data_IF_736489731410
#
_entry.id   IF_736489731410
#
_cell.length_a   1.000
_cell.length_b   1.000
_cell.length_c   1.000
_cell.angle_alpha   90.00
_cell.angle_beta   90.00
_cell.angle_gamma   90.00
#
_symmetry.space_group_name_H-M   'P 1'
#
loop_
_entity.id
_entity.type
_entity.pdbx_description
1 polymer ?
#
# COMPACT_ATOMS: atom_id res chain seq x y z
N UNK A 1 42.45 42.39 -24.72
CA UNK A 1 42.59 41.60 -23.83
C UNK A 1 42.56 40.54 -23.27
N UNK A 2 43.86 40.47 -23.07
CA UNK A 2 44.66 38.80 -22.72
C UNK A 2 43.91 37.91 -22.19
N UNK A 3 43.75 36.52 -23.07
CA UNK A 3 44.42 34.67 -22.95
C UNK A 3 43.98 34.56 -21.05
N UNK A 4 43.81 33.59 -20.63
CA UNK A 4 44.24 31.90 -21.18
C UNK A 4 43.87 31.16 -19.87
N UNK A 5 42.88 29.76 -20.16
CA UNK A 5 43.96 28.52 -20.43
C UNK A 5 43.11 28.09 -18.86
N UNK A 6 42.82 26.97 -18.18
CA UNK A 6 42.83 25.34 -18.65
C UNK A 6 42.65 24.60 -17.44
N UNK A 7 42.30 23.59 -17.75
CA UNK A 7 42.25 22.21 -17.20
C UNK A 7 42.24 22.07 -15.46
N UNK A 8 41.81 21.08 -14.70
CA UNK A 8 41.59 20.20 -14.51
C UNK A 8 41.96 19.38 -13.72
N UNK A 9 41.75 18.05 -13.15
CA UNK A 9 42.44 17.39 -11.91
C UNK A 9 41.92 17.76 -10.75
N UNK A 10 40.79 16.87 -9.57
CA UNK A 10 41.09 15.43 -9.22
C UNK A 10 41.97 15.02 -7.81
N UNK A 11 41.62 15.25 -6.91
CA UNK A 11 42.61 14.59 -5.94
C UNK A 11 41.47 13.94 -4.76
N UNK A 12 41.99 12.51 -4.76
CA UNK A 12 41.32 11.72 -3.94
C UNK A 12 41.95 12.41 -1.93
N UNK A 13 40.83 11.89 -0.67
CA UNK A 13 41.49 11.60 0.39
C UNK A 13 41.25 10.74 1.18
N UNK A 14 42.07 10.07 1.76
CA UNK A 14 41.65 8.81 2.34
C UNK A 14 42.62 8.58 3.79
N UNK A 15 42.73 7.95 4.60
CA UNK A 15 43.38 7.98 5.93
C UNK A 15 43.79 9.16 6.77
N UNK A 16 44.02 8.93 7.58
CA UNK A 16 44.54 7.80 9.11
C UNK A 16 43.19 8.22 10.39
N UNK A 17 43.03 6.95 10.12
CA UNK A 17 43.13 6.48 11.93
C UNK A 17 43.94 5.73 13.07
N UNK A 18 44.04 6.91 14.42
CA UNK A 18 44.90 6.47 15.40
C UNK A 18 44.47 5.35 16.36
N UNK A 19 45.58 4.47 16.43
CA UNK A 19 45.89 3.40 17.58
C UNK A 19 45.68 4.80 19.19
N UNK A 20 44.44 3.73 20.04
CA UNK A 20 45.00 3.77 21.85
C UNK A 20 44.19 2.21 22.56
N UNK A 21 45.28 1.27 22.69
CA UNK A 21 45.56 0.07 23.05
C UNK A 21 45.83 0.32 24.48
N UNK A 22 45.29 -0.42 25.84
CA UNK A 22 45.23 -0.21 26.27
C UNK A 22 45.16 -1.82 27.74
N UNK A 23 46.68 -2.27 27.97
CA UNK A 23 46.67 -3.51 28.59
C UNK A 23 46.48 -2.92 30.21
N UNK A 24 45.95 -4.13 30.92
CA UNK A 24 46.48 -4.82 31.56
C UNK A 24 46.64 -4.74 33.35
N UNK A 25 46.41 -5.79 33.69
CA UNK A 25 46.97 -6.19 35.08
C UNK A 25 46.40 -6.65 35.83
N UNK A 26 46.16 -8.01 36.24
CA UNK A 26 46.51 -9.04 37.08
C UNK A 26 47.35 -8.84 38.21
N UNK A 27 47.79 -9.17 39.64
CA UNK A 27 47.51 -10.44 39.77
C UNK A 27 47.49 -10.79 41.30
N UNK A 28 47.09 -11.43 42.09
CA UNK A 28 47.91 -11.91 43.10
C UNK A 28 47.63 -14.22 43.04
N UNK A 29 49.12 -14.60 43.16
CA UNK A 29 49.20 -16.29 43.47
C UNK A 29 49.08 -16.62 44.20
N UNK A 30 48.41 -18.19 44.53
CA UNK A 30 49.24 -19.24 44.58
C UNK A 30 48.45 -20.29 45.40
N UNK A 31 49.37 -21.31 46.03
CA UNK A 31 48.25 -22.66 45.46
C UNK A 31 47.89 -23.86 46.90
N UNK A 32 47.22 -25.14 45.82
CA UNK A 32 46.34 -25.87 46.36
C UNK A 32 46.14 -26.46 47.95
N UNK A 33 45.75 -26.90 48.04
CA UNK A 33 45.47 -28.70 48.52
C UNK A 33 44.42 -29.10 48.01
N UNK A 34 44.57 -30.60 47.28
CA UNK A 34 43.46 -31.71 47.60
C UNK A 34 43.25 -32.71 48.36
N UNK A 35 42.65 -33.57 48.68
CA UNK A 35 40.97 -33.72 48.28
C UNK A 35 40.21 -33.79 49.89
N UNK A 36 39.20 -33.59 49.59
CA UNK A 36 38.36 -34.00 50.77
C UNK A 36 36.65 -34.31 49.35
N UNK A 37 36.19 -35.59 49.47
CA UNK A 37 34.69 -35.80 49.08
C UNK A 37 34.13 -35.67 49.78
N UNK A 38 33.11 -34.68 49.55
CA UNK A 38 31.43 -35.11 49.68
C UNK A 38 30.60 -35.19 48.88
N UNK A 39 30.05 -36.12 48.41
CA UNK A 39 28.69 -36.44 48.32
C UNK A 39 28.10 -35.74 46.61
N UNK A 40 27.35 -37.24 46.13
CA UNK A 40 26.58 -36.95 45.05
C UNK A 40 25.54 -35.66 44.88
N UNK A 41 25.79 -34.52 44.49
CA UNK A 41 24.57 -33.56 43.80
C UNK A 41 24.33 -34.56 42.93
N UNK A 42 22.97 -34.49 43.41
CA UNK A 42 21.97 -35.07 42.35
C UNK A 42 22.12 -34.08 41.08
N UNK A 43 22.74 -33.83 39.59
CA UNK A 43 22.36 -33.08 38.71
C UNK A 43 20.74 -32.99 38.39
N UNK A 44 19.72 -32.44 38.43
CA UNK A 44 18.36 -31.94 38.46
C UNK A 44 19.36 -31.32 36.96
N UNK A 45 18.65 -32.34 35.74
CA UNK A 45 18.72 -32.25 34.65
C UNK A 45 18.33 -30.85 34.33
N UNK A 46 18.63 -29.87 33.05
CA UNK A 46 18.05 -28.65 33.00
C UNK A 46 16.67 -29.29 31.61
N UNK A 47 15.57 -28.54 32.13
CA UNK A 47 14.56 -29.34 31.06
C UNK A 47 15.47 -29.21 29.77
N UNK A 48 15.06 -30.24 28.84
CA UNK A 48 15.25 -29.95 27.16
C UNK A 48 15.08 -28.77 26.74
N UNK A 49 15.71 -28.09 25.86
CA UNK A 49 15.32 -26.73 25.42
C UNK A 49 14.72 -27.40 23.90
N UNK A 50 13.07 -26.98 24.16
CA UNK A 50 12.20 -27.02 23.41
C UNK A 50 12.59 -27.37 21.58
N UNK A 51 12.42 -28.04 21.41
CA UNK A 51 12.95 -28.08 19.37
C UNK A 51 11.92 -27.07 18.65
N UNK A 52 13.06 -26.31 17.94
CA UNK A 52 12.02 -25.26 17.24
C UNK A 52 11.14 -25.55 16.83
N UNK A 53 9.68 -24.83 17.10
CA UNK A 53 8.44 -25.79 16.17
C UNK A 53 8.89 -25.84 14.91
N UNK A 54 8.12 -26.79 14.12
CA UNK A 54 8.42 -27.09 12.95
C UNK A 54 7.56 -25.85 12.08
N UNK A 55 8.73 -25.54 11.55
CA UNK A 55 8.54 -23.99 10.20
C UNK A 55 7.09 -24.56 9.61
N UNK A 56 5.93 -23.64 10.15
CA UNK A 56 4.87 -24.08 9.01
C UNK A 56 4.80 -24.44 7.51
N UNK A 57 4.80 -25.16 6.96
CA UNK A 57 4.91 -25.57 5.37
C UNK A 57 4.23 -24.31 4.88
N UNK A 58 4.65 -23.49 3.74
CA UNK A 58 4.11 -22.42 2.92
C UNK A 58 2.85 -22.81 2.50
N UNK A 59 1.87 -22.25 2.36
CA UNK A 59 0.60 -22.45 2.27
C UNK A 59 0.66 -22.77 0.92
N UNK A 60 -0.62 -23.85 0.50
CA UNK A 60 -0.26 -24.54 -1.08
C UNK A 60 -0.72 -23.37 -2.25
N UNK A 61 0.25 -22.76 -3.40
CA UNK A 61 -0.04 -22.07 -4.17
C UNK A 61 -1.26 -22.51 -5.07
N UNK A 62 -2.28 -21.95 -5.51
CA UNK A 62 -3.55 -21.98 -5.80
C UNK A 62 -3.07 -22.01 -7.53
N UNK A 63 -4.03 -22.89 -8.41
CA UNK A 63 -3.71 -24.25 -8.78
C UNK A 63 -3.73 -22.99 -10.26
N UNK A 64 -4.05 -21.75 -10.50
CA UNK A 64 -4.17 -20.83 -11.17
C UNK A 64 -2.59 -19.99 -11.31
N UNK A 65 -2.04 -20.05 -10.31
CA UNK A 65 -1.08 -19.43 -9.96
C UNK A 65 0.44 -19.71 -10.27
N UNK A 66 0.32 -21.10 -10.16
CA UNK A 66 0.84 -22.34 -10.69
C UNK A 66 1.19 -22.09 -11.96
N UNK A 67 -0.26 -22.40 -12.34
CA UNK A 67 -0.09 -22.49 -14.04
C UNK A 67 0.60 -21.51 -14.57
N UNK A 68 0.51 -19.87 -13.80
CA UNK A 68 0.69 -18.63 -14.69
C UNK A 68 2.32 -18.41 -14.33
N UNK A 69 3.10 -18.77 -13.08
CA UNK A 69 4.33 -19.20 -12.71
C UNK A 69 5.40 -20.22 -13.81
N UNK A 70 4.54 -21.09 -14.45
CA UNK A 70 5.27 -22.18 -15.48
C UNK A 70 4.99 -21.56 -16.77
N UNK A 71 4.06 -21.29 -16.97
CA UNK A 71 4.42 -19.78 -17.93
C UNK A 71 5.54 -19.07 -18.21
N UNK A 72 5.64 -18.09 -17.28
CA UNK A 72 6.31 -17.01 -16.62
C UNK A 72 7.37 -17.87 -16.66
N UNK A 73 7.84 -18.59 -16.07
CA UNK A 73 9.55 -19.05 -15.98
C UNK A 73 10.06 -19.59 -17.39
N UNK A 74 9.11 -20.01 -18.21
CA UNK A 74 9.68 -20.48 -19.80
C UNK A 74 9.71 -18.99 -20.58
N UNK A 75 9.26 -18.17 -20.25
CA UNK A 75 9.22 -17.19 -21.03
C UNK A 75 10.45 -16.30 -20.47
N UNK A 76 10.57 -16.41 -19.15
CA UNK A 76 11.19 -14.78 -18.55
C UNK A 76 12.41 -16.16 -17.41
N UNK A 77 13.35 -16.53 -17.51
CA UNK A 77 14.08 -17.37 -16.42
C UNK A 77 14.50 -17.23 -15.46
N UNK A 78 14.37 -15.50 -15.06
CA UNK A 78 14.69 -14.35 -14.12
C UNK A 78 13.33 -14.22 -13.25
N UNK A 79 12.14 -14.17 -13.97
CA UNK A 79 10.49 -14.34 -13.19
C UNK A 79 11.17 -14.42 -11.67
N UNK A 80 10.29 -13.64 -10.72
CA UNK A 80 10.20 -13.88 -9.44
C UNK A 80 11.81 -13.62 -8.58
N UNK A 81 12.81 -13.30 -9.04
CA UNK A 81 14.37 -13.14 -8.31
C UNK A 81 14.05 -11.78 -7.13
N UNK A 82 13.50 -11.24 -7.14
CA UNK A 82 12.92 -10.07 -6.30
C UNK A 82 11.53 -10.15 -5.07
N UNK A 83 10.72 -10.35 -5.82
CA UNK A 83 9.01 -10.63 -5.77
C UNK A 83 8.03 -11.08 -6.99
N UNK A 84 6.92 -10.92 -6.81
CA UNK A 84 5.80 -11.29 -7.94
C UNK A 84 4.29 -10.85 -6.88
N UNK A 85 3.91 -10.14 -7.54
CA UNK A 85 2.10 -10.22 -7.13
C UNK A 85 1.17 -10.35 -8.67
N UNK A 86 0.25 -11.61 -7.82
CA UNK A 86 -0.91 -12.07 -9.09
C UNK A 86 -2.52 -10.99 -8.54
N UNK A 87 -2.63 -10.51 -9.63
CA UNK A 87 -4.72 -10.41 -9.94
C UNK A 87 -5.11 -11.49 -10.70
N UNK A 88 -5.86 -12.09 -10.06
CA UNK A 88 -6.66 -13.26 -11.26
C UNK A 88 -7.95 -12.55 -11.32
N UNK A 89 -9.35 -13.14 -12.38
CA UNK A 89 -10.04 -11.97 -12.89
C UNK A 89 -10.67 -12.43 -13.97
N UNK A 90 -11.65 -12.15 -14.35
CA UNK A 90 -12.13 -12.65 -15.73
C UNK A 90 -11.85 -11.12 -16.26
N UNK A 91 -10.96 -10.75 -17.40
CA UNK A 91 -10.30 -9.88 -18.00
C UNK A 91 -10.85 -9.05 -19.54
N UNK A 92 -11.02 -10.50 -20.07
CA UNK A 92 -11.37 -10.64 -21.16
C UNK A 92 -13.12 -10.86 -21.51
N UNK A 93 -13.76 -11.17 -20.50
CA UNK A 93 -15.44 -11.21 -20.72
C UNK A 93 -15.49 -12.61 -20.73
N UNK A 94 -15.07 -13.51 -21.12
CA UNK A 94 -15.36 -14.67 -21.50
C UNK A 94 -15.80 -15.93 -20.35
N UNK A 95 -15.87 -15.26 -18.89
CA UNK A 95 -16.39 -16.25 -17.90
C UNK A 95 -15.02 -17.47 -17.11
N UNK A 96 -13.93 -16.81 -17.52
CA UNK A 96 -12.91 -17.57 -16.64
C UNK A 96 -11.64 -16.60 -16.07
N UNK A 97 -11.43 -17.39 -15.16
CA UNK A 97 -10.49 -15.85 -14.18
C UNK A 97 -9.32 -15.60 -15.33
N UNK A 98 -8.63 -14.78 -15.70
CA UNK A 98 -7.78 -14.18 -16.34
C UNK A 98 -6.42 -14.08 -15.65
N UNK A 99 -4.85 -13.93 -15.88
CA UNK A 99 -3.69 -13.46 -14.79
C UNK A 99 -3.06 -12.26 -15.14
N UNK A 100 -3.04 -11.48 -13.97
CA UNK A 100 -2.01 -10.28 -14.88
C UNK A 100 -0.94 -10.25 -13.52
N UNK A 101 0.52 -10.32 -13.63
CA UNK A 101 1.91 -10.24 -12.70
C UNK A 101 2.04 -9.54 -12.67
N UNK A 102 2.56 -8.84 -11.68
CA UNK A 102 3.85 -7.72 -11.63
C UNK A 102 4.82 -8.11 -10.86
N UNK A 103 5.92 -8.26 -11.34
CA UNK A 103 6.87 -8.53 -10.88
C UNK A 103 8.40 -7.60 -10.88
N UNK A 104 9.55 -7.41 -9.79
CA UNK A 104 10.00 -6.44 -9.74
C UNK A 104 11.42 -7.25 -10.80
N UNK A 105 11.81 -6.42 -11.77
CA UNK A 105 13.38 -6.36 -12.62
C UNK A 105 14.27 -5.77 -12.15
N UNK A 106 15.62 -6.34 -11.49
CA UNK A 106 16.71 -6.03 -10.65
C UNK A 106 17.92 -6.10 -12.34
N UNK A 107 19.47 -5.36 -11.51
CA UNK A 107 20.73 -6.01 -12.24
C UNK A 107 21.21 -7.11 -11.61
N UNK A 108 22.49 -7.16 -12.18
CA UNK A 108 23.06 -8.23 -11.97
C UNK A 108 23.85 -7.62 -10.52
N UNK A 109 23.75 -8.35 -9.29
CA UNK A 109 23.99 -8.16 -8.10
C UNK A 109 23.12 -7.37 -7.25
N UNK A 110 22.33 -6.68 -7.85
CA UNK A 110 20.83 -5.72 -6.96
C UNK A 110 20.88 -6.53 -6.36
N UNK A 111 20.46 -6.15 -5.02
CA UNK A 111 19.63 -6.53 -3.49
C UNK A 111 18.39 -6.28 -3.74
N UNK A 112 17.69 -5.61 -4.34
CA UNK A 112 16.61 -4.80 -4.84
C UNK A 112 15.83 -4.66 -6.42
N UNK A 113 14.75 -4.79 -6.24
CA UNK A 113 14.46 -4.52 -8.27
C UNK A 113 14.28 -3.28 -8.32
N UNK A 114 14.19 -2.18 -9.30
CA UNK A 114 14.97 -1.56 -9.91
C UNK A 114 13.57 -0.07 -10.88
N UNK A 115 13.05 -1.98 -11.00
CA UNK A 115 11.70 -1.38 -12.26
C UNK A 115 10.91 -2.96 -11.67
N UNK A 116 9.30 -2.83 -11.98
CA UNK A 116 8.15 -3.26 -12.32
C UNK A 116 7.88 -4.35 -14.06
N UNK A 117 7.59 -4.88 -14.06
CA UNK A 117 6.81 -5.40 -15.15
C UNK A 117 5.53 -6.08 -14.89
N UNK A 118 4.74 -5.93 -15.54
CA UNK A 118 3.33 -6.63 -15.70
C UNK A 118 3.41 -7.14 -17.18
N UNK A 119 3.10 -8.55 -16.73
CA UNK A 119 2.64 -9.80 -17.79
C UNK A 119 1.09 -9.82 -17.79
N UNK A 120 0.34 -10.26 -18.71
CA UNK A 120 -1.14 -10.57 -18.75
C UNK A 120 -1.08 -11.92 -19.37
N UNK A 121 -1.74 -13.30 -18.43
CA UNK A 121 -1.78 -14.22 -18.97
C UNK A 121 -3.58 -14.42 -19.46
N UNK A 122 -4.51 -14.60 -20.55
CA UNK A 122 -5.31 -15.42 -20.57
C UNK A 122 -5.86 -16.86 -20.68
N UNK A 123 -7.24 -16.98 -19.90
CA UNK A 123 -6.92 -18.41 -19.21
C UNK A 123 -8.14 -18.72 -21.30
N UNK A 124 -7.19 -19.16 -21.71
CA UNK A 124 -7.43 -20.45 -23.01
C UNK A 124 -7.86 -21.99 -22.88
N UNK A 125 -8.71 -22.88 -24.09
CA UNK A 125 -9.14 -23.75 -24.14
C UNK A 125 -7.60 -24.89 -23.81
N UNK A 126 -6.35 -24.23 -24.23
CA UNK A 126 -5.12 -25.21 -24.24
C UNK A 126 -4.52 -24.44 -22.89
N UNK A 127 -5.33 -23.66 -21.89
CA UNK A 127 -4.46 -23.28 -20.31
C UNK A 127 -4.27 -21.71 -20.53
N UNK A 128 -3.36 -21.36 -19.59
CA UNK A 128 -3.11 -19.41 -19.53
C UNK A 128 -2.00 -19.58 -21.01
N UNK A 129 -2.67 -18.72 -21.58
CA UNK A 129 -1.65 -18.00 -23.08
C UNK A 129 -1.06 -16.46 -22.73
N UNK A 130 -0.03 -16.79 -22.70
CA UNK A 130 0.93 -15.19 -22.13
C UNK A 130 0.21 -14.06 -23.58
N UNK A 131 0.25 -13.06 -23.19
CA UNK A 131 -0.51 -12.19 -24.02
C UNK A 131 1.48 -11.38 -24.26
N UNK A 132 1.28 -11.04 -25.59
CA UNK A 132 2.34 -9.93 -26.20
C UNK A 132 2.59 -8.82 -25.55
N UNK A 133 3.50 -8.48 -24.61
CA UNK A 133 3.56 -7.15 -23.88
C UNK A 133 3.80 -6.17 -25.05
N UNK A 134 3.07 -5.26 -24.73
CA UNK A 134 3.33 -3.70 -25.34
C UNK A 134 4.64 -3.01 -24.53
N UNK A 135 5.27 -2.54 -24.58
CA UNK A 135 6.23 -1.86 -23.71
C UNK A 135 5.99 -0.50 -23.66
N UNK A 136 5.16 0.28 -23.88
CA UNK A 136 4.31 1.71 -24.01
C UNK A 136 3.25 1.70 -23.03
N UNK A 137 2.65 0.43 -22.50
CA UNK A 137 1.69 1.08 -21.46
C UNK A 137 2.07 0.71 -19.72
N UNK A 138 3.02 0.45 -19.37
CA UNK A 138 3.56 0.26 -18.52
C UNK A 138 5.04 0.86 -18.14
N UNK A 139 4.65 2.14 -18.61
CA UNK A 139 6.58 3.12 -19.20
C UNK A 139 6.86 3.47 -17.46
N UNK A 140 6.22 3.56 -16.05
CA UNK A 140 6.25 3.64 -14.72
C UNK A 140 6.17 2.42 -13.79
N UNK A 141 6.23 3.23 -12.61
CA UNK A 141 6.59 2.05 -11.88
C UNK A 141 5.01 1.47 -11.38
N UNK A 142 4.70 0.60 -11.93
CA UNK A 142 3.59 0.20 -12.13
C UNK A 142 3.28 -1.12 -10.64
N UNK A 143 2.04 -0.73 -10.32
CA UNK A 143 2.10 -1.41 -9.27
C UNK A 143 0.23 -2.51 -9.41
N UNK A 144 0.19 -4.06 -10.15
CA UNK A 144 -1.08 -4.26 -9.75
C UNK A 144 -1.88 -4.47 -9.20
N UNK A 145 -3.27 -4.15 -8.55
CA UNK A 145 -4.38 -3.88 -7.55
C UNK A 145 -5.19 -4.79 -7.96
N UNK A 146 -5.64 -5.35 -9.17
CA UNK A 146 -6.78 -6.54 -9.34
C UNK A 146 -7.29 -6.78 -10.90
N UNK A 147 -8.31 -7.45 -11.20
CA UNK A 147 -9.00 -7.32 -12.02
C UNK A 147 -10.31 -7.49 -11.53
N UNK A 148 -10.94 -6.37 -11.39
CA UNK A 148 -12.53 -6.39 -11.36
C UNK A 148 -13.43 -5.54 -12.34
N UNK A 149 -14.71 -6.81 -12.77
CA UNK A 149 -15.29 -6.26 -13.63
C UNK A 149 -14.56 -6.12 -14.69
N UNK A 150 -13.80 -7.10 -15.31
CA UNK A 150 -13.61 -7.01 -17.22
C UNK A 150 -12.33 -5.43 -17.13
N UNK A 151 -12.27 -4.99 -16.16
CA UNK A 151 -11.34 -4.08 -15.50
C UNK A 151 -9.59 -4.52 -15.18
N UNK A 152 -8.44 -4.11 -15.64
CA UNK A 152 -7.42 -4.42 -14.80
C UNK A 152 -7.07 -2.89 -14.40
N UNK A 153 -7.11 -2.74 -12.93
CA UNK A 153 -6.14 -2.07 -11.86
C UNK A 153 -5.08 -1.80 -12.07
N UNK A 154 -4.28 -0.82 -12.13
CA UNK A 154 -2.57 -0.86 -11.62
C UNK A 154 -2.72 0.84 -11.26
N UNK A 155 -1.82 0.95 -10.63
CA UNK A 155 -1.23 1.93 -9.61
C UNK A 155 -0.04 2.42 -10.39
N UNK A 156 0.09 3.91 -10.75
CA UNK A 156 1.69 4.14 -10.64
C UNK A 156 2.26 4.78 -9.55
N UNK A 157 3.49 3.94 -8.83
CA UNK A 157 4.37 4.52 -7.33
C UNK A 157 5.37 5.71 -8.13
N UNK A 158 5.29 6.37 -7.17
CA UNK A 158 6.22 7.18 -7.23
C UNK A 158 7.89 6.74 -7.67
N UNK A 159 8.09 5.94 -7.32
CA UNK A 159 9.33 4.90 -7.69
C UNK A 159 9.54 3.65 -7.30
N UNK A 160 9.98 2.16 -8.15
CA UNK A 160 10.37 0.77 -7.32
C UNK A 160 10.78 0.62 -6.10
N UNK A 161 11.72 1.38 -6.26
CA UNK A 161 13.14 1.55 -5.13
C UNK A 161 12.68 1.55 -3.52
N UNK A 162 12.09 2.52 -3.57
CA UNK A 162 11.59 2.74 -2.14
C UNK A 162 10.36 1.90 -2.06
N UNK A 163 10.86 1.71 -0.29
CA UNK A 163 10.10 0.40 0.16
C UNK A 163 8.58 0.48 0.76
N UNK A 164 8.28 1.69 0.53
CA UNK A 164 6.30 2.05 0.42
C UNK A 164 6.42 3.67 -0.03
N UNK A 165 6.19 3.13 -1.35
CA UNK A 165 6.06 4.45 -2.64
C UNK A 165 4.49 4.75 -2.18
N UNK A 166 4.45 5.93 -2.13
CA UNK A 166 3.10 6.70 -2.79
C UNK A 166 2.53 6.80 -4.23
N UNK A 167 1.17 6.42 -4.20
CA UNK A 167 0.64 6.12 -4.98
C UNK A 167 0.19 7.46 -6.06
N UNK A 168 0.55 8.38 -7.09
CA UNK A 168 0.58 9.35 -7.49
C UNK A 168 -0.27 8.89 -8.66
N UNK A 169 -0.52 7.98 -9.12
CA UNK A 169 -2.00 8.04 -10.49
C UNK A 169 -2.37 6.33 -9.97
N UNK A 170 -4.00 6.23 -10.93
CA UNK A 170 -4.46 4.99 -10.70
C UNK A 170 -4.87 5.26 -12.79
N UNK A 171 -4.53 3.77 -12.80
CA UNK A 171 -4.94 3.22 -14.08
C UNK A 171 -6.13 1.97 -14.18
N UNK A 172 -7.15 2.60 -15.36
CA UNK A 172 -7.82 1.10 -15.62
C UNK A 172 -7.29 0.84 -17.11
N UNK A 173 -7.53 -0.49 -16.91
CA UNK A 173 -7.42 -0.88 -18.92
C UNK A 173 -8.45 -1.98 -18.65
N UNK A 174 -8.65 -2.05 -20.16
CA UNK A 174 -9.77 -2.93 -20.63
C UNK A 174 -9.18 -3.81 -21.56
N UNK A 175 -9.35 -5.09 -21.68
CA UNK A 175 -9.03 -6.01 -23.16
C UNK A 175 -9.85 -5.69 -24.30
N UNK A 176 -9.20 -5.69 -25.28
CA UNK A 176 -9.93 -5.80 -26.56
C UNK A 176 -9.25 -6.51 -27.45
N UNK A 177 -9.59 -6.77 -28.89
CA UNK A 177 -9.08 -7.71 -29.98
C UNK A 177 -7.78 -6.74 -29.97
N UNK A 178 -7.43 -5.84 -30.23
CA UNK A 178 -6.28 -5.55 -30.36
C UNK A 178 -5.17 -5.41 -28.76
N UNK A 179 -5.78 -5.74 -27.37
CA UNK A 179 -4.65 -6.25 -26.34
C UNK A 179 -5.60 -5.12 -25.67
N UNK A 180 -4.43 -5.15 -24.41
CA UNK A 180 -5.11 -4.28 -23.49
C UNK A 180 -4.86 -2.74 -23.20
N UNK A 181 -5.78 -2.12 -23.82
CA UNK A 181 -5.56 -0.73 -23.68
C UNK A 181 -6.16 0.22 -22.65
N UNK A 182 -6.24 1.24 -22.06
CA UNK A 182 -5.84 2.01 -21.19
C UNK A 182 -7.16 2.57 -21.76
N UNK A 183 -8.13 2.47 -20.54
CA UNK A 183 -9.76 3.22 -20.37
C UNK A 183 -9.83 4.41 -19.53
N UNK A 184 -9.09 4.52 -18.42
CA UNK A 184 -9.01 5.27 -17.45
C UNK A 184 -7.89 6.13 -17.18
N UNK A 185 -7.14 7.03 -16.45
CA UNK A 185 -6.06 7.36 -15.89
C UNK A 185 -6.72 8.80 -14.66
N UNK A 186 -6.53 8.79 -13.28
CA UNK A 186 -6.54 9.66 -12.16
C UNK A 186 -5.68 9.80 -11.17
N UNK A 187 -5.88 11.01 -11.07
CA UNK A 187 -5.35 11.55 -9.56
C UNK A 187 -5.63 11.03 -8.48
N UNK A 188 -4.77 11.12 -7.38
CA UNK A 188 -5.53 11.19 -6.41
C UNK A 188 -6.93 11.36 -5.74
N UNK A 189 -7.05 12.78 -6.31
CA UNK A 189 -8.39 13.87 -6.48
C UNK A 189 -9.04 13.41 -7.08
N UNK A 190 -8.86 12.68 -8.24
CA UNK A 190 -10.07 12.50 -9.10
C UNK A 190 -10.60 11.16 -8.59
N UNK A 191 -9.53 10.38 -8.04
CA UNK A 191 -9.95 8.93 -7.83
C UNK A 191 -10.48 8.78 -6.19
N UNK A 192 -10.18 10.01 -5.28
CA UNK A 192 -11.53 10.13 -3.96
C UNK A 192 -12.99 10.46 -4.39
N UNK A 193 -12.73 11.58 -5.54
CA UNK A 193 -14.36 12.15 -6.31
C UNK A 193 -15.16 10.87 -6.56
N UNK A 194 -14.16 9.78 -7.73
CA UNK A 194 -14.85 8.87 -8.34
C UNK A 194 -15.65 7.44 -7.54
N UNK A 195 -14.49 7.47 -6.16
CA UNK A 195 -15.42 6.31 -4.56
C UNK A 195 -16.64 7.35 -4.18
N UNK A 196 -16.41 8.95 -4.06
CA UNK A 196 -17.32 9.14 -3.29
C UNK A 196 -18.59 9.42 -4.20
N UNK A 197 -18.86 9.62 -5.48
CA UNK A 197 -19.67 9.35 -6.41
C UNK A 197 -20.10 8.12 -6.41
N UNK A 198 -19.30 7.05 -6.65
CA UNK A 198 -20.01 5.39 -6.46
C UNK A 198 -20.63 5.82 -5.19
N UNK A 199 -20.05 5.78 -4.29
CA UNK A 199 -20.86 5.94 -2.83
C UNK A 199 -22.01 6.65 -3.02
N UNK A 200 -22.07 7.82 -3.27
CA UNK A 200 -24.09 8.88 -3.35
C UNK A 200 -24.35 7.50 -3.86
N UNK A 201 -24.27 7.17 -5.17
CA UNK A 201 -25.18 6.38 -6.04
C UNK A 201 -25.66 5.40 -5.35
N UNK A 202 -24.62 4.40 -5.01
CA UNK A 202 -25.24 3.09 -3.97
C UNK A 202 -26.03 3.60 -2.49
N UNK A 203 -25.46 4.77 -1.87
CA UNK A 203 -26.63 5.25 -0.95
C UNK A 203 -27.94 5.61 -1.60
N UNK A 204 -28.09 6.44 -2.68
CA UNK A 204 -29.24 6.73 -3.13
C UNK A 204 -30.50 5.69 -3.76
N UNK A 205 -29.58 4.94 -4.19
CA UNK A 205 -30.03 3.31 -4.98
C UNK A 205 -30.51 2.08 -3.98
N UNK A 206 -30.06 2.56 -2.49
CA UNK A 206 -30.30 1.48 -1.00
C UNK A 206 -29.10 0.62 -1.19
N UNK A 207 -28.56 0.67 -2.00
CA UNK A 207 -27.71 -0.79 -2.46
C UNK A 207 -26.39 -0.59 -1.34
N UNK A 208 -27.05 -1.03 -0.21
CA UNK A 208 -26.12 -1.07 1.12
C UNK A 208 -24.53 -1.92 1.18
N UNK A 209 -25.20 -3.22 0.18
CA UNK A 209 -23.55 -3.70 0.18
C UNK A 209 -22.71 -2.63 -0.48
N UNK A 210 -22.99 -2.26 -1.60
CA UNK A 210 -21.78 -1.59 -2.25
C UNK A 210 -21.52 -0.11 -1.42
N UNK A 211 -22.27 0.29 -0.75
CA UNK A 211 -21.93 2.02 0.13
C UNK A 211 -21.40 0.78 1.35
N UNK A 212 -21.27 -0.04 2.09
CA UNK A 212 -20.48 -0.65 2.95
C UNK A 212 -19.11 -1.08 2.53
N UNK A 213 -18.59 -1.10 1.01
CA UNK A 213 -17.48 -1.37 0.73
C UNK A 213 -16.45 -0.12 0.77
N UNK A 214 -17.00 1.43 0.73
CA UNK A 214 -16.19 2.57 0.96
C UNK A 214 -16.24 2.93 2.51
N UNK A 215 -17.05 1.86 3.27
CA UNK A 215 -17.03 2.32 4.77
C UNK A 215 -16.10 1.32 5.43
N UNK A 216 -15.59 0.60 4.72
CA UNK A 216 -14.88 -0.30 5.35
C UNK A 216 -14.14 0.47 6.63
N UNK A 217 -13.59 -0.09 7.54
CA UNK A 217 -12.21 0.12 8.55
C UNK A 217 -11.31 0.15 7.85
N UNK A 218 -10.58 1.27 7.92
CA UNK A 218 -9.38 1.58 7.86
C UNK A 218 -8.23 0.60 8.23
N UNK A 219 -7.15 0.34 8.19
CA UNK A 219 -6.29 -0.17 9.43
C UNK A 219 -5.78 0.94 10.44
N UNK A 220 -5.43 -0.04 11.46
CA UNK A 220 -5.54 0.77 12.96
C UNK A 220 -4.23 1.15 13.03
N UNK A 221 -3.61 2.00 14.12
CA UNK A 221 -2.88 1.66 14.92
C UNK A 221 -2.62 0.94 15.76
N UNK A 222 -1.54 0.22 16.39
CA UNK A 222 -1.42 -0.82 17.28
C UNK A 222 -1.75 -0.36 18.21
N UNK A 223 -2.88 -1.65 19.03
CA UNK A 223 -3.64 -1.33 20.10
C UNK A 223 -4.84 -0.33 19.64
N UNK A 224 -5.24 0.37 18.93
CA UNK A 224 -6.33 0.64 18.39
C UNK A 224 -7.56 0.02 17.83
N UNK A 225 -8.26 0.14 17.77
CA UNK A 225 -9.50 -0.36 17.14
C UNK A 225 -9.76 -0.25 15.87
N UNK A 226 -9.92 -0.25 15.00
CA UNK A 226 -10.38 -0.07 13.67
C UNK A 226 -11.77 1.45 13.59
N UNK A 227 -12.19 2.53 13.16
CA UNK A 227 -13.40 2.29 13.05
C UNK A 227 -14.49 1.97 12.22
N UNK A 228 -15.32 1.93 12.75
CA UNK A 228 -16.69 1.34 12.88
C UNK A 228 -17.76 2.21 11.57
N UNK A 229 -18.25 1.52 10.80
CA UNK A 229 -19.37 2.50 10.11
C UNK A 229 -20.75 2.26 10.86
N UNK A 230 -20.65 1.53 11.97
CA UNK A 230 -22.19 1.63 12.41
C UNK A 230 -23.02 2.77 12.87
N UNK A 231 -21.94 3.25 13.70
CA UNK A 231 -22.51 4.46 14.45
C UNK A 231 -22.73 5.71 13.58
N UNK A 232 -22.15 5.77 12.06
CA UNK A 232 -22.72 7.04 11.22
C UNK A 232 -24.15 6.84 11.21
N UNK A 233 -24.70 5.45 11.63
CA UNK A 233 -25.65 4.94 10.97
C UNK A 233 -27.03 4.99 11.61
N UNK A 234 -26.40 4.85 12.89
CA UNK A 234 -27.77 4.49 14.12
C UNK A 234 -28.37 5.74 14.56
N UNK A 235 -27.55 6.91 14.42
CA UNK A 235 -28.86 8.20 14.47
C UNK A 235 -29.12 8.20 13.00
N UNK A 236 -30.57 8.53 13.35
CA UNK A 236 -31.12 8.90 12.08
C UNK A 236 -31.21 10.70 11.70
N UNK A 237 -31.03 11.45 11.94
CA UNK A 237 -30.27 12.80 11.91
C UNK A 237 -28.98 12.85 11.42
N UNK A 238 -27.85 11.97 11.61
CA UNK A 238 -26.39 11.49 11.46
C UNK A 238 -26.32 11.18 10.20
N UNK A 239 -27.19 10.04 10.00
CA UNK A 239 -27.20 9.13 8.94
C UNK A 239 -27.77 10.16 7.48
N UNK A 240 -28.54 11.20 8.12
CA UNK A 240 -29.29 11.98 6.56
C UNK A 240 -28.04 12.81 6.42
N UNK A 241 -27.91 13.43 7.26
CA UNK A 241 -26.97 14.79 7.21
C UNK A 241 -25.43 14.09 6.46
N UNK A 242 -24.82 12.63 6.34
CA UNK A 242 -24.21 11.98 6.06
C UNK A 242 -23.92 11.67 4.56
N UNK A 243 -25.28 10.80 3.87
CA UNK A 243 -25.79 11.06 2.80
C UNK A 243 -25.45 12.01 2.15
N UNK A 244 -26.37 13.16 2.78
CA UNK A 244 -26.55 14.81 2.13
C UNK A 244 -25.24 15.33 1.97
N UNK A 245 -24.58 15.30 2.88
CA UNK A 245 -23.17 15.69 2.56
C UNK A 245 -22.07 15.14 1.47
N UNK A 246 -22.29 13.95 1.41
CA UNK A 246 -21.27 12.99 0.49
C UNK A 246 -22.24 12.78 -1.18
N UNK A 247 -23.80 13.34 -1.20
CA UNK A 247 -23.97 13.82 -2.34
C UNK A 247 -24.01 15.08 -2.58
N UNK A 248 -23.70 16.00 -1.81
CA UNK A 248 -23.51 17.06 -2.47
C UNK A 248 -22.19 17.53 -2.85
N UNK A 249 -21.21 16.92 -2.18
CA UNK A 249 -19.67 17.03 -2.31
C UNK A 249 -19.56 16.20 -3.67
N UNK A 250 -20.18 15.11 -3.95
CA UNK A 250 -18.98 13.87 -4.76
C UNK A 250 -18.65 14.11 -6.17
N UNK A 251 -19.45 15.61 -6.26
CA UNK A 251 -18.86 16.22 -8.06
C UNK A 251 -19.08 17.70 -8.05
N UNK A 252 -18.13 18.04 -6.76
CA UNK A 252 -17.88 19.60 -6.86
C UNK A 252 -16.15 19.42 -6.96
N UNK A 253 -16.26 20.88 -7.96
CA UNK A 253 -15.12 20.72 -8.06
C UNK A 253 -14.16 21.48 -6.96
N UNK A 254 -13.23 21.57 -6.66
CA UNK A 254 -11.93 21.65 -5.95
C UNK A 254 -11.58 22.98 -5.76
N UNK A 255 -11.30 23.70 -4.43
CA UNK A 255 -10.48 25.33 -4.59
C UNK A 255 -8.81 24.54 -4.38
N UNK A 256 -8.17 25.17 -4.86
CA UNK A 256 -7.04 24.82 -4.04
C UNK A 256 -6.69 25.92 -2.97
N UNK A 257 -5.99 25.17 -1.95
CA UNK A 257 -5.50 26.14 -0.49
C UNK A 257 -4.30 26.18 -0.25
N UNK A 258 -3.83 24.96 -0.93
CA UNK A 258 -1.93 24.71 -0.87
C UNK A 258 -1.22 24.14 -2.00
N UNK A 259 -0.44 23.49 -1.75
CA UNK A 259 0.40 22.87 -2.66
C UNK A 259 -0.62 20.98 -3.13
N UNK A 260 -0.74 20.77 -1.69
CA UNK A 260 -1.17 19.47 -1.61
C UNK A 260 -2.85 19.28 -1.03
N UNK A 261 -3.33 20.51 -0.91
CA UNK A 261 -4.56 20.76 -0.11
C UNK A 261 -5.40 21.69 -0.92
N UNK A 262 -6.82 20.94 -1.11
CA UNK A 262 -8.50 20.87 -1.65
C UNK A 262 -9.56 21.28 -0.95
N UNK A 263 -10.21 22.02 -1.40
CA UNK A 263 -10.98 22.43 -0.34
C UNK A 263 -12.43 22.22 -1.79
N UNK A 264 -13.82 21.78 -1.50
CA UNK A 264 -14.83 21.50 -1.99
C UNK A 264 -16.22 22.21 -0.80
N UNK A 265 -16.89 23.54 -0.83
CA UNK A 265 -17.94 23.67 -0.24
C UNK A 265 -19.16 23.84 -0.95
N UNK A 266 -20.19 23.43 -0.60
CA UNK A 266 -21.44 23.71 -1.10
C UNK A 266 -22.51 24.00 0.17
N UNK A 267 -23.13 25.14 0.21
CA UNK A 267 -23.85 25.35 1.47
C UNK A 267 -22.65 25.16 2.48
N UNK A 268 -23.16 24.54 3.82
CA UNK A 268 -22.61 24.47 5.23
C UNK A 268 -21.50 22.79 4.82
N UNK A 269 -22.12 22.03 3.74
CA UNK A 269 -21.01 20.82 3.52
C UNK A 269 -19.47 21.54 3.46
N UNK A 270 -18.67 20.74 3.76
CA UNK A 270 -17.10 20.86 3.37
C UNK A 270 -16.61 19.45 3.11
N UNK A 271 -15.96 19.37 1.89
CA UNK A 271 -14.68 18.38 1.76
C UNK A 271 -13.74 19.01 1.74
N UNK A 272 -12.81 18.33 2.60
CA UNK A 272 -11.26 18.78 2.37
C UNK A 272 -10.29 17.53 1.80
N UNK A 273 -9.28 17.78 0.99
CA UNK A 273 -8.20 16.77 0.52
C UNK A 273 -7.03 17.28 0.79
N UNK A 274 -6.59 16.28 1.91
CA UNK A 274 -4.79 16.46 2.00
C UNK A 274 -4.09 15.48 0.98
N UNK A 275 -3.39 15.87 -0.09
CA UNK A 275 -3.22 15.02 -1.24
C UNK A 275 -1.42 14.55 -0.85
N UNK A 276 -1.21 14.74 0.01
CA UNK A 276 0.05 14.43 0.44
C UNK A 276 -0.18 14.46 2.30
N UNK A 277 -0.43 13.84 2.83
CA UNK A 277 -0.49 13.73 4.38
C UNK A 277 1.26 13.41 4.89
N UNK A 278 1.83 14.61 6.14
CA UNK A 278 2.95 14.77 6.37
C UNK A 278 2.42 13.14 7.53
N UNK A 279 3.77 12.50 7.89
CA UNK A 279 4.05 11.82 8.74
C UNK A 279 3.47 10.70 8.91
N UNK A 280 2.13 10.22 8.01
CA UNK A 280 1.18 8.54 8.20
C UNK A 280 1.76 7.52 7.76
N UNK A 281 3.44 7.17 7.98
CA UNK A 281 3.31 5.76 7.36
C UNK A 281 2.06 5.30 8.74
N UNK A 282 0.98 5.38 8.41
CA UNK A 282 0.04 5.10 9.49
C UNK A 282 0.98 3.63 9.79
N UNK A 283 1.04 3.43 11.55
CA UNK A 283 1.55 2.09 11.99
C UNK A 283 0.79 0.93 12.39
N UNK A 284 0.22 1.16 10.89
CA UNK A 284 -0.62 -0.16 10.74
C UNK A 284 -0.39 -1.10 10.77
N UNK A 285 -0.40 -1.81 12.53
CA UNK A 285 0.04 -3.08 12.94
C UNK A 285 1.31 -3.69 11.94
N UNK A 286 2.02 -3.74 11.07
CA UNK A 286 2.71 -4.03 10.15
C UNK A 286 3.70 -3.36 9.26
N UNK A 287 3.23 -2.30 9.31
CA UNK A 287 3.70 -1.14 8.92
C UNK A 287 4.16 -1.25 6.93
N UNK A 288 3.47 -1.86 6.41
CA UNK A 288 3.80 -1.88 5.07
C UNK A 288 2.85 -1.28 4.21
N UNK A 289 1.83 -0.35 4.80
CA UNK A 289 0.97 0.38 3.97
C UNK A 289 1.07 2.34 3.98
N UNK A 290 1.06 2.29 3.08
CA UNK A 290 1.59 4.18 2.39
C UNK A 290 -0.29 4.86 2.37
N UNK A 291 -0.20 6.00 3.45
CA UNK A 291 -1.54 6.59 3.30
C UNK A 291 -1.64 7.28 1.87
N UNK A 292 -1.96 7.31 0.62
CA UNK A 292 -1.92 8.45 -0.44
C UNK A 292 -2.65 9.68 -0.72
N UNK A 293 -3.48 9.59 0.23
CA UNK A 293 -4.56 11.14 0.58
C UNK A 293 -5.63 11.02 1.89
N UNK A 294 -5.68 12.12 2.42
CA UNK A 294 -6.78 11.97 3.23
C UNK A 294 -8.18 12.70 2.75
N UNK A 295 -9.04 12.56 3.46
CA UNK A 295 -10.42 13.29 2.69
C UNK A 295 -11.04 13.52 4.12
N UNK A 296 -11.48 14.79 4.29
CA UNK A 296 -12.18 15.21 5.79
C UNK A 296 -13.43 15.68 5.02
N UNK A 297 -14.50 14.84 5.51
CA UNK A 297 -16.21 15.23 5.44
C UNK A 297 -16.99 15.86 6.42
N UNK A 298 -17.19 16.59 6.38
CA UNK A 298 -17.92 17.65 7.04
C UNK A 298 -19.13 18.10 7.07
N UNK A 299 -20.55 18.12 7.70
CA UNK A 299 -21.69 18.68 7.79
C UNK A 299 -22.25 18.98 9.21
N UNK A 300 -22.86 19.82 9.22
CA UNK A 300 -23.85 20.68 10.73
C UNK A 300 -24.89 19.68 10.70
N UNK A 301 -24.92 19.16 12.11
CA UNK A 301 -25.89 18.47 12.70
C UNK A 301 -27.49 19.25 13.23
N UNK A 302 -26.73 20.44 13.79
CA UNK A 302 -27.88 21.45 14.55
C UNK A 302 -27.19 22.32 15.67
N UNK A 303 -27.67 23.19 16.18
CA UNK A 303 -27.40 23.58 17.70
C UNK A 303 -26.05 24.25 17.50
N UNK A 304 -24.97 24.03 16.73
CA UNK A 304 -23.76 24.92 16.63
C UNK A 304 -23.17 23.20 16.94
N UNK A 305 -23.38 22.36 16.63
CA UNK A 305 -22.38 21.20 16.72
C UNK A 305 -22.60 20.44 15.05
N UNK A 306 -21.28 20.00 14.38
CA UNK A 306 -21.27 19.48 13.67
C UNK A 306 -20.66 18.48 13.65
N UNK A 307 -20.45 17.31 12.53
CA UNK A 307 -20.08 15.55 12.46
C UNK A 307 -19.11 15.82 11.15
N UNK A 308 -17.71 15.24 11.95
CA UNK A 308 -17.01 14.58 10.61
C UNK A 308 -16.92 13.38 10.14
N UNK A 309 -16.59 13.10 9.23
CA UNK A 309 -15.85 11.82 8.79
C UNK A 309 -14.74 11.87 8.16
N UNK A 310 -13.40 10.69 8.42
CA UNK A 310 -11.98 11.01 7.82
C UNK A 310 -11.80 9.74 7.26
N UNK A 311 -11.28 9.59 5.98
CA UNK A 311 -11.25 8.62 4.83
C UNK A 311 -9.55 8.48 4.48
N UNK A 312 -9.02 7.89 4.57
CA UNK A 312 -7.84 7.28 3.47
C UNK A 312 -8.15 6.81 2.63
N UNK A 313 -7.15 6.83 1.18
CA UNK A 313 -7.06 6.82 0.09
C UNK A 313 -5.58 5.91 0.59
N UNK A 314 -5.66 4.41 0.33
CA UNK A 314 -5.13 3.60 0.24
C UNK A 314 -5.38 2.84 -1.06
N UNK A 315 -3.97 2.90 -1.97
CA UNK A 315 -4.02 2.29 -3.12
C UNK A 315 -5.23 1.92 -3.63
N UNK A 316 -5.41 3.18 -4.06
CA UNK A 316 -6.72 3.44 -4.74
C UNK A 316 -8.27 3.30 -4.50
N UNK A 317 -8.34 2.88 -3.15
CA UNK A 317 -9.59 2.69 -2.69
C UNK A 317 -9.21 3.26 -1.24
N UNK A 318 -10.99 3.89 -0.67
CA UNK A 318 -11.26 4.70 0.36
C UNK A 318 -11.29 3.65 1.55
N UNK A 319 -11.07 3.99 2.72
CA UNK A 319 -11.26 3.35 4.32
C UNK A 319 -11.78 4.33 5.01
N UNK A 320 -12.73 4.28 5.88
CA UNK A 320 -12.96 4.75 6.73
C UNK A 320 -11.81 4.81 8.28
N UNK A 321 -11.16 5.87 8.09
CA UNK A 321 -10.38 6.09 9.77
C UNK A 321 -11.09 6.57 11.12
N UNK A 322 -11.71 7.54 10.41
CA UNK A 322 -12.75 8.13 12.17
C UNK A 322 -13.81 8.68 11.82
N UNK A 323 -14.62 9.21 13.28
CA UNK A 323 -15.44 9.89 12.49
C UNK A 323 -15.70 10.58 13.97
N UNK A 324 -16.37 11.92 13.89
CA UNK A 324 -16.76 12.31 15.30
C UNK A 324 -17.28 14.02 15.05
N UNK A 325 -17.84 13.81 15.97
CA UNK A 325 -18.45 15.49 16.19
C UNK A 325 -17.87 16.88 16.91
N UNK A 326 -17.96 17.62 16.02
CA UNK A 326 -17.41 18.81 16.41
C UNK A 326 -18.14 20.52 16.40
N UNK A 327 -17.46 20.91 17.57
CA UNK A 327 -18.34 22.30 17.37
C UNK A 327 -18.34 23.01 16.37
N UNK A 328 -19.44 23.67 15.52
CA UNK A 328 -18.98 24.34 14.32
C UNK A 328 -19.15 25.62 14.63
N UNK A 329 -19.27 26.34 15.75
CA UNK A 329 -19.15 27.82 16.04
C UNK A 329 -17.91 28.27 16.10
N UNK A 330 -17.11 27.42 15.93
CA UNK A 330 -15.27 27.85 16.63
C UNK A 330 -14.79 28.18 15.18
N UNK A 331 -15.21 28.39 13.94
CA UNK A 331 -14.71 28.93 12.86
C UNK A 331 -15.09 30.02 12.73
#
# INVERSE_FOLDING_TARGET
MRQAGALGALALLLGLSACARSDAGALDSAPAPAPAEPAVAVATADPPQSAPAPVEAPAPVPPLQAAAEAVLRQDDPDFDDYYSQFAFGDLDRDGRDDVAVEYGIGADGATRHVANTVRILLMRDAGLELQRADPDLFRYCAAVRGIDRGRLRVDSLEACMIPFPHTIAHYEYEWTVQGLRQSAERSNEEQIQAQLGELAEALRSGRSGDAAAFLRPGPAAAGASAAAADPLFDEAARRAGFIAAVQALSGQTFRQLGANERMAVRGEYKLHLNLKPEGELAELGDGDTVNDAVATLEWPQGDGVGYSVRFLLIQGRLYLLDHSGFDSESE
#
